data_IF_981967115814
#
_entry.id   IF_981967115814
#
_cell.length_a   1.000
_cell.length_b   1.000
_cell.length_c   1.000
_cell.angle_alpha   90.00
_cell.angle_beta   90.00
_cell.angle_gamma   90.00
#
_symmetry.space_group_name_H-M   'P 1'
#
loop_
_entity.id
_entity.type
_entity.pdbx_description
1 polymer ?
#
# COMPACT_ATOMS: atom_id res chain seq x y z
N UNK A 1 35.48 -1.36 -37.36
CA UNK A 1 34.63 -2.39 -36.58
C UNK A 1 35.00 -1.69 -35.12
N UNK A 2 36.42 -1.68 -35.14
CA UNK A 2 36.95 -1.10 -33.33
C UNK A 2 36.44 0.17 -32.97
N UNK A 3 36.11 1.27 -34.09
CA UNK A 3 35.83 2.36 -33.71
C UNK A 3 34.05 2.66 -33.31
N UNK A 4 33.49 1.75 -34.21
CA UNK A 4 32.14 1.83 -33.91
C UNK A 4 31.85 0.78 -31.86
N UNK A 5 32.29 -0.27 -31.67
CA UNK A 5 32.37 -0.22 -30.68
C UNK A 5 32.82 0.82 -29.26
N UNK A 6 34.33 1.50 -29.90
CA UNK A 6 34.49 2.19 -29.09
C UNK A 6 33.47 2.97 -29.06
N UNK A 7 32.78 4.07 -30.11
CA UNK A 7 30.95 4.75 -29.92
C UNK A 7 30.78 3.98 -29.03
N UNK A 8 30.44 2.97 -29.05
CA UNK A 8 29.11 2.29 -28.48
C UNK A 8 29.28 2.46 -26.67
N UNK A 9 30.41 1.51 -26.24
CA UNK A 9 31.06 1.81 -25.61
C UNK A 9 30.81 3.15 -24.55
N UNK A 10 31.30 4.23 -25.25
CA UNK A 10 31.37 5.15 -24.67
C UNK A 10 29.73 5.86 -24.28
N UNK A 11 29.07 5.48 -25.25
CA UNK A 11 27.62 5.92 -25.36
C UNK A 11 26.94 4.98 -23.68
N UNK A 12 27.18 3.78 -23.89
CA UNK A 12 26.69 2.59 -22.82
C UNK A 12 27.13 3.48 -21.24
N UNK A 13 28.67 4.10 -21.21
CA UNK A 13 29.03 4.42 -19.95
C UNK A 13 28.20 5.98 -19.60
N UNK A 14 27.80 6.95 -20.66
CA UNK A 14 27.02 8.13 -20.51
C UNK A 14 25.76 7.56 -20.15
N UNK A 15 25.17 6.48 -20.19
CA UNK A 15 24.17 6.11 -20.38
C UNK A 15 23.74 5.61 -18.69
N UNK A 16 24.94 4.94 -18.10
CA UNK A 16 25.47 4.50 -16.79
C UNK A 16 25.31 5.87 -15.86
N UNK A 17 26.03 6.86 -15.96
CA UNK A 17 26.31 7.93 -14.86
C UNK A 17 25.03 8.72 -15.09
N UNK A 18 24.30 9.07 -16.28
CA UNK A 18 23.15 9.09 -16.28
C UNK A 18 21.99 8.18 -15.35
N UNK A 19 21.79 7.01 -15.26
CA UNK A 19 20.90 6.18 -14.40
C UNK A 19 21.34 6.61 -12.86
N UNK A 20 22.72 6.64 -13.03
CA UNK A 20 23.47 6.61 -11.52
C UNK A 20 22.75 7.94 -10.97
N UNK A 21 22.96 8.93 -11.71
CA UNK A 21 22.81 10.17 -11.14
C UNK A 21 20.91 10.41 -10.85
N UNK A 22 20.39 9.49 -11.71
CA UNK A 22 18.88 9.26 -11.39
C UNK A 22 18.60 8.43 -10.42
N UNK A 23 18.94 7.75 -10.03
CA UNK A 23 18.95 6.50 -8.93
C UNK A 23 19.12 7.21 -7.78
N UNK A 24 20.62 8.11 -7.70
CA UNK A 24 20.95 8.88 -6.62
C UNK A 24 19.90 9.66 -6.29
N UNK A 25 19.40 10.86 -7.21
CA UNK A 25 18.66 11.47 -6.40
C UNK A 25 17.18 11.06 -6.42
N UNK A 26 16.70 9.74 -6.87
CA UNK A 26 15.45 9.13 -6.44
C UNK A 26 15.64 8.51 -5.04
N UNK A 27 16.71 8.07 -5.05
CA UNK A 27 16.82 7.52 -3.46
C UNK A 27 16.88 8.08 -2.40
N UNK A 28 17.80 9.89 -2.88
CA UNK A 28 17.87 10.95 -2.10
C UNK A 28 16.56 11.44 -1.67
N UNK A 29 15.83 11.74 -2.58
CA UNK A 29 14.46 11.95 -2.27
C UNK A 29 13.38 11.09 -1.65
N UNK A 30 13.42 9.70 -1.90
CA UNK A 30 12.53 8.71 -1.01
C UNK A 30 12.79 8.63 0.39
N UNK A 31 13.94 8.28 0.71
CA UNK A 31 15.12 8.32 1.57
C UNK A 31 14.17 8.64 2.88
N UNK A 32 14.22 9.74 2.79
CA UNK A 32 13.26 10.75 4.32
C UNK A 32 11.84 10.49 4.11
N UNK A 33 10.76 10.17 3.14
CA UNK A 33 9.77 9.39 3.29
C UNK A 33 9.57 8.26 3.44
N UNK A 34 10.87 7.33 2.99
CA UNK A 34 10.64 6.29 3.38
C UNK A 34 11.12 5.94 5.01
N UNK A 35 11.54 6.62 5.69
CA UNK A 35 12.06 6.25 6.72
C UNK A 35 10.93 6.90 7.81
N UNK A 36 10.55 7.80 7.31
CA UNK A 36 8.91 8.67 8.09
C UNK A 36 8.34 7.26 8.06
N UNK A 37 8.15 6.64 7.01
CA UNK A 37 7.31 5.44 6.72
C UNK A 37 7.57 4.11 7.38
N UNK A 38 8.43 3.95 7.79
CA UNK A 38 9.63 2.90 8.49
C UNK A 38 8.87 3.51 9.92
N UNK A 39 9.56 4.45 10.63
CA UNK A 39 9.19 5.11 11.44
C UNK A 39 7.67 4.36 12.08
N UNK A 40 6.97 5.20 11.09
CA UNK A 40 5.00 5.07 11.63
C UNK A 40 4.58 3.46 12.18
N UNK A 41 5.48 2.76 10.98
CA UNK A 41 5.23 1.14 11.31
C UNK A 41 5.88 0.19 12.29
N UNK A 42 7.20 1.07 12.90
CA UNK A 42 7.94 0.55 13.88
C UNK A 42 6.74 1.42 15.19
N UNK A 43 6.48 2.17 15.23
CA UNK A 43 5.41 2.58 16.41
C UNK A 43 4.47 2.19 16.53
N UNK A 44 3.40 1.37 15.35
CA UNK A 44 2.72 0.70 15.51
C UNK A 44 2.86 -1.00 16.20
N UNK A 45 2.00 -1.33 17.45
CA UNK A 45 2.16 -2.20 18.02
C UNK A 45 1.42 -3.49 17.09
N UNK A 46 2.20 -4.35 16.58
CA UNK A 46 1.19 -5.01 15.70
C UNK A 46 1.21 -6.79 16.72
N UNK A 47 1.43 -6.50 18.16
CA UNK A 47 0.75 -7.72 18.82
C UNK A 47 -0.39 -7.72 19.71
N UNK A 48 -1.20 -6.03 18.89
CA UNK A 48 -2.56 -6.11 19.40
C UNK A 48 -3.93 -7.21 18.82
N UNK A 49 -4.77 -7.63 19.42
CA UNK A 49 -5.36 -8.92 18.87
C UNK A 49 -6.01 -8.15 17.44
N UNK A 50 -6.72 -6.82 17.74
CA UNK A 50 -7.44 -5.88 17.18
C UNK A 50 -6.86 -6.02 15.18
N UNK A 51 -5.58 -5.12 15.67
CA UNK A 51 -4.89 -5.54 14.13
C UNK A 51 -4.06 -6.49 13.98
N UNK A 52 -4.52 -7.96 14.39
CA UNK A 52 -4.21 -9.00 13.85
C UNK A 52 -5.46 -9.70 13.07
N UNK A 53 -6.76 -9.13 14.15
CA UNK A 53 -8.05 -9.43 12.57
C UNK A 53 -8.14 -8.53 12.31
N UNK A 54 -7.61 -7.37 12.18
CA UNK A 54 -7.38 -6.39 10.76
C UNK A 54 -6.60 -7.01 9.54
N UNK A 55 -5.58 -7.20 9.79
CA UNK A 55 -4.93 -7.85 8.62
C UNK A 55 -5.32 -9.40 8.37
N UNK A 56 -5.87 -10.59 8.94
CA UNK A 56 -6.27 -11.51 8.68
C UNK A 56 -7.61 -11.70 8.19
N UNK A 57 -8.30 -10.34 8.33
CA UNK A 57 -9.38 -10.31 7.36
C UNK A 57 -9.21 -9.08 6.03
N UNK A 58 -7.85 -9.05 6.16
CA UNK A 58 -7.32 -8.56 4.50
C UNK A 58 -6.67 -9.49 3.85
N UNK A 59 -6.26 -10.60 4.57
CA UNK A 59 -5.78 -12.03 3.62
C UNK A 59 -7.06 -12.92 3.44
N UNK A 60 -7.59 -12.80 4.03
CA UNK A 60 -9.04 -13.41 4.03
C UNK A 60 -10.07 -12.66 2.47
N UNK A 61 -9.96 -11.01 2.45
CA UNK A 61 -10.74 -10.70 1.34
C UNK A 61 -9.51 -11.26 -0.07
N UNK A 62 -7.97 -10.95 0.05
CA UNK A 62 -7.50 -11.64 -0.95
C UNK A 62 -7.67 -13.14 -1.03
N UNK A 63 -8.16 -13.63 -0.80
CA UNK A 63 -8.01 -15.02 -0.37
C UNK A 63 -9.56 -15.44 -1.71
N UNK A 64 -10.13 -14.42 -0.99
CA UNK A 64 -11.70 -14.85 -1.66
C UNK A 64 -11.62 -14.02 -3.17
N UNK A 65 -11.24 -13.17 -3.07
CA UNK A 65 -10.88 -12.71 -4.37
C UNK A 65 -9.51 -13.76 -5.47
N UNK A 66 -9.62 -14.41 -4.96
CA UNK A 66 -8.10 -15.17 -5.58
C UNK A 66 -9.10 -16.73 -5.71
N UNK A 67 -10.02 -16.84 -5.07
CA UNK A 67 -10.91 -18.38 -5.30
C UNK A 67 -12.56 -17.96 -6.26
N UNK A 68 -12.83 -16.41 -5.74
CA UNK A 68 -13.89 -16.13 -6.68
C UNK A 68 -13.84 -15.63 -7.98
N UNK A 69 -12.69 -15.77 -8.74
CA UNK A 69 -11.75 -15.54 -9.67
C UNK A 69 -12.92 -16.62 -10.60
N UNK A 70 -14.01 -16.92 -11.00
CA UNK A 70 -14.94 -17.57 -12.07
C UNK A 70 -16.24 -16.72 -11.68
N UNK A 71 -16.34 -15.68 -10.98
CA UNK A 71 -17.48 -15.22 -10.76
C UNK A 71 -17.47 -14.16 -11.03
N UNK A 72 -17.36 -13.26 -12.09
CA UNK A 72 -17.17 -11.57 -12.32
C UNK A 72 -18.53 -10.95 -11.48
N UNK A 73 -19.52 -11.38 -11.58
CA UNK A 73 -20.64 -10.52 -10.52
C UNK A 73 -19.96 -10.47 -8.95
N UNK A 74 -19.93 -11.64 -8.33
CA UNK A 74 -19.23 -11.31 -6.97
C UNK A 74 -17.81 -10.36 -6.95
N UNK A 75 -16.69 -10.62 -7.95
CA UNK A 75 -15.94 -9.89 -7.62
C UNK A 75 -16.10 -8.10 -8.25
N UNK A 76 -17.12 -8.14 -8.81
CA UNK A 76 -17.78 -6.72 -9.47
C UNK A 76 -18.34 -6.26 -7.71
N UNK A 77 -19.13 -7.08 -6.85
CA UNK A 77 -19.58 -6.86 -5.48
C UNK A 77 -18.70 -6.47 -4.49
N UNK A 78 -17.28 -7.31 -4.68
CA UNK A 78 -16.21 -7.21 -3.77
C UNK A 78 -15.55 -5.78 -4.03
N UNK A 79 -15.07 -5.51 -5.01
CA UNK A 79 -14.73 -4.49 -5.76
C UNK A 79 -15.51 -2.98 -5.21
N UNK A 80 -16.61 -2.85 -5.44
CA UNK A 80 -17.77 -2.13 -4.93
C UNK A 80 -17.61 -1.56 -3.38
N UNK A 81 -17.78 -3.15 -2.60
CA UNK A 81 -17.09 -3.01 -1.44
C UNK A 81 -16.38 -2.56 -0.88
N UNK A 82 -15.10 -2.97 -1.44
CA UNK A 82 -13.67 -2.48 -1.00
C UNK A 82 -13.91 -0.62 -1.50
N UNK A 83 -14.34 -0.16 -2.39
CA UNK A 83 -14.34 1.27 -2.70
C UNK A 83 -15.32 1.87 -1.76
N UNK A 84 -16.54 1.13 -0.77
CA UNK A 84 -17.04 1.63 0.32
C UNK A 84 -16.68 1.69 1.40
N UNK A 85 -15.58 0.66 1.49
CA UNK A 85 -14.78 0.61 2.80
C UNK A 85 -13.53 1.82 2.83
N UNK A 86 -13.01 2.23 1.51
CA UNK A 86 -12.65 2.93 1.61
C UNK A 86 -13.04 4.41 1.71
N UNK A 87 -14.28 4.78 0.96
CA UNK A 87 -14.75 6.14 1.31
C UNK A 87 -15.74 6.08 3.24
N UNK A 88 -15.56 4.85 3.57
CA UNK A 88 -15.83 4.97 5.17
C UNK A 88 -14.91 4.89 6.13
N UNK A 89 -13.41 4.81 5.39
CA UNK A 89 -12.63 5.19 6.56
C UNK A 89 -12.49 6.32 6.88
N UNK A 90 -12.75 7.13 6.78
CA UNK A 90 -12.35 8.59 7.14
C UNK A 90 -13.55 8.95 8.58
N UNK A 91 -14.85 7.87 8.55
CA UNK A 91 -16.30 8.15 9.46
C UNK A 91 -15.56 7.28 10.55
N UNK A 92 -14.87 5.59 9.81
CA UNK A 92 -14.33 4.82 11.18
C UNK A 92 -13.46 5.30 11.79
N UNK A 93 -12.01 6.03 11.10
CA UNK A 93 -11.12 6.77 11.59
C UNK A 93 -11.68 7.96 12.90
N UNK A 94 -12.46 8.43 12.41
CA UNK A 94 -13.52 9.61 13.48
C UNK A 94 -14.32 8.88 15.05
N UNK A 95 -14.22 7.81 14.28
CA UNK A 95 -15.92 6.70 15.34
C UNK A 95 -14.57 6.26 16.11
N UNK A 96 -13.71 5.14 15.74
CA UNK A 96 -12.57 4.64 16.13
C UNK A 96 -11.66 5.50 17.46
N UNK A 97 -11.07 6.23 16.99
CA UNK A 97 -10.82 7.47 17.66
C UNK A 97 -11.55 8.05 19.35
N UNK A 98 -12.71 7.74 18.58
CA UNK A 98 -13.47 8.10 19.88
C UNK A 98 -13.79 7.07 21.03
N UNK A 99 -13.39 6.03 20.64
CA UNK A 99 -13.57 4.69 21.78
C UNK A 99 -12.07 3.43 21.27
N UNK A 100 -11.25 3.97 21.48
CA UNK A 100 -9.54 3.33 21.26
C UNK A 100 -10.10 2.81 22.42
N UNK A 101 -9.69 3.41 23.33
CA UNK A 101 -9.58 2.75 24.83
C UNK A 101 -10.47 1.35 25.26
N UNK A 102 -11.31 1.03 24.33
CA UNK A 102 -11.95 0.21 25.06
C UNK A 102 -11.66 -1.28 24.08
N UNK A 103 -10.66 -1.00 23.09
CA UNK A 103 -10.24 -2.45 21.95
C UNK A 103 -8.64 -2.02 21.93
N UNK A 104 -7.59 -0.80 22.24
CA UNK A 104 -6.82 -0.60 21.59
C UNK A 104 -6.20 -0.22 22.90
N UNK A 105 -4.37 -0.57 23.24
CA UNK A 105 -3.77 0.00 24.05
C UNK A 105 -3.29 1.97 24.17
N UNK A 106 -3.40 2.25 22.53
CA UNK A 106 -3.07 3.49 22.47
C UNK A 106 -3.85 3.63 21.36
N UNK A 107 -4.02 5.20 21.36
CA UNK A 107 -4.50 5.72 19.81
C UNK A 107 -3.70 5.88 19.03
N UNK A 108 -4.32 5.23 18.32
CA UNK A 108 -3.81 4.69 16.96
C UNK A 108 -4.01 5.83 15.75
N UNK A 109 -5.54 6.52 16.16
CA UNK A 109 -6.56 6.62 15.18
C UNK A 109 -5.97 8.34 15.35
N UNK A 110 -5.48 8.84 14.11
CA UNK A 110 -4.92 10.61 13.79
C UNK A 110 -6.36 11.37 13.24
N UNK A 111 -6.52 12.59 13.40
CA UNK A 111 -7.24 13.74 12.51
C UNK A 111 -7.00 13.52 11.17
N UNK A 112 -5.70 13.48 10.75
CA UNK A 112 -5.46 13.30 9.33
C UNK A 112 -5.85 11.54 8.48
N UNK A 113 -6.17 10.79 9.61
CA UNK A 113 -6.48 9.60 9.08
C UNK A 113 -5.28 8.50 8.52
N UNK A 114 -3.44 9.08 8.74
CA UNK A 114 -2.51 8.35 7.86
C UNK A 114 -2.99 6.73 8.62
N UNK A 115 -2.91 6.40 9.70
CA UNK A 115 -3.41 5.00 9.71
C UNK A 115 -4.28 3.96 9.51
N UNK A 116 -6.12 5.01 9.19
CA UNK A 116 -6.67 3.98 8.64
C UNK A 116 -6.65 3.88 6.86
N UNK A 117 -5.80 5.19 6.61
CA UNK A 117 -5.56 4.97 5.14
C UNK A 117 -4.63 4.31 4.52
N UNK A 118 -3.38 3.87 5.11
CA UNK A 118 -2.28 2.90 5.38
C UNK A 118 -3.11 1.65 5.36
N UNK A 119 -3.52 1.12 6.69
CA UNK A 119 -3.57 -0.46 7.27
C UNK A 119 -5.40 -0.65 6.21
N UNK A 120 -5.99 0.41 6.70
CA UNK A 120 -7.36 -0.29 5.52
C UNK A 120 -7.80 0.31 3.94
N UNK A 121 -7.36 1.71 4.15
CA UNK A 121 -7.61 1.98 2.67
C UNK A 121 -6.62 1.42 1.73
N UNK A 122 -5.22 1.39 2.09
CA UNK A 122 -4.36 1.30 1.07
C UNK A 122 -4.26 -0.37 0.54
N UNK A 123 -4.71 -1.65 1.41
CA UNK A 123 -4.93 -2.35 1.29
C UNK A 123 -5.93 -2.82 -0.11
N UNK A 124 -7.33 -2.21 0.28
CA UNK A 124 -8.63 -2.20 -0.10
C UNK A 124 -8.53 -1.81 -1.52
N UNK A 125 -7.98 -0.66 -1.67
CA UNK A 125 -7.04 0.01 -3.38
C UNK A 125 -6.54 -1.32 -4.23
N UNK A 126 -5.14 -1.72 -3.11
CA UNK A 126 -4.25 -2.93 -4.30
C UNK A 126 -5.28 -4.09 -4.36
N UNK A 127 -6.09 -4.39 -3.73
CA UNK A 127 -7.26 -5.48 -3.58
C UNK A 127 -8.38 -5.20 -4.62
N UNK A 128 -8.76 -3.92 -4.80
CA UNK A 128 -9.62 -3.45 -5.80
C UNK A 128 -8.91 -3.15 -7.36
N UNK A 129 -7.62 -2.99 -7.32
CA UNK A 129 -6.62 -2.64 -8.73
C UNK A 129 -6.74 -4.25 -9.12
N UNK A 130 -6.43 -5.28 -8.22
CA UNK A 130 -6.78 -6.96 -8.92
C UNK A 130 -7.58 -7.18 -9.32
N UNK A 131 -8.44 -6.73 -8.61
CA UNK A 131 -10.14 -7.03 -9.60
C UNK A 131 -10.32 -6.70 -10.88
N UNK A 132 -9.80 -5.04 -11.03
CA UNK A 132 -10.12 -4.67 -11.98
C UNK A 132 -8.93 -4.98 -13.23
N UNK A 133 -7.66 -5.54 -12.52
CA UNK A 133 -6.86 -6.31 -13.99
C UNK A 133 -7.04 -7.25 -14.21
N UNK A 134 -7.97 -8.23 -13.51
CA UNK A 134 -8.30 -9.75 -13.71
C UNK A 134 -9.56 -9.54 -14.38
N UNK A 135 -10.49 -8.50 -14.28
CA UNK A 135 -12.16 -8.45 -14.70
C UNK A 135 -11.86 -7.85 -16.54
N UNK A 136 -10.50 -7.20 -16.82
CA UNK A 136 -10.39 -7.23 -18.10
C UNK A 136 -9.83 -8.21 -18.82
#
# INVERSE_FOLDING_TARGET
MEELQSALNAHMDQMSDLVEKLTAELRSGLNPAYENFMGFFHAIDWKEPWLICLLSFHVALLLLTLVSRKNINFQMCLFLLALAGVYLAERLNSFLAGNWKNFAGQNYFDSRGLFLSTLWSGPLLVLAIIILVRVQ
#
